data_IF_205199159910
#
_entry.id   IF_205199159910
#
_cell.length_a   1.000
_cell.length_b   1.000
_cell.length_c   1.000
_cell.angle_alpha   90.00
_cell.angle_beta   90.00
_cell.angle_gamma   90.00
#
_symmetry.space_group_name_H-M   'P 1'
#
loop_
_entity.id
_entity.type
_entity.pdbx_description
1 polymer ?
#
# COMPACT_ATOMS: atom_id res chain seq x y z
N UNK A 1 17.47 -17.33 3.67
CA UNK A 1 17.56 -16.27 4.19
C UNK A 1 16.26 -15.87 4.25
N UNK A 2 15.59 -16.13 5.27
CA UNK A 2 13.88 -15.47 5.82
C UNK A 2 14.38 -13.99 6.08
N UNK A 3 13.54 -13.68 4.96
CA UNK A 3 13.12 -12.29 5.05
C UNK A 3 11.70 -12.52 5.85
N UNK A 4 11.94 -12.13 7.25
CA UNK A 4 10.98 -11.55 7.97
C UNK A 4 9.57 -10.88 7.54
N UNK A 5 8.25 -11.11 6.90
CA UNK A 5 7.71 -9.82 6.59
C UNK A 5 7.64 -9.08 6.97
N UNK A 6 7.59 -7.52 6.67
CA UNK A 6 6.75 -6.75 7.92
C UNK A 6 5.22 -7.18 8.28
N UNK A 7 5.09 -7.31 9.37
CA UNK A 7 3.92 -7.58 9.85
C UNK A 7 2.66 -6.56 9.50
N UNK A 8 1.92 -6.50 8.59
CA UNK A 8 0.60 -6.56 7.78
C UNK A 8 -0.59 -5.85 8.34
N UNK A 9 -1.29 -5.62 7.70
CA UNK A 9 -2.74 -4.67 7.72
C UNK A 9 -3.16 -5.74 8.44
N UNK A 10 -4.18 -5.34 9.71
CA UNK A 10 -5.29 -6.38 10.20
C UNK A 10 -6.16 -5.62 10.67
N UNK A 11 -7.18 -6.44 10.76
CA UNK A 11 -8.89 -6.08 10.69
C UNK A 11 -8.73 -6.32 12.83
N UNK A 12 -9.82 -5.63 13.38
CA UNK A 12 -10.47 -6.02 15.01
C UNK A 12 -10.08 -6.82 14.99
N UNK A 13 -10.62 -7.75 14.48
CA UNK A 13 -10.77 -9.78 14.68
C UNK A 13 -9.38 -10.40 14.39
N UNK A 14 -8.33 -9.60 13.97
CA UNK A 14 -7.05 -10.10 14.44
C UNK A 14 -6.80 -10.83 12.80
N UNK A 15 -7.17 -10.84 11.60
CA UNK A 15 -7.33 -11.00 10.67
C UNK A 15 -6.43 -10.54 9.79
N UNK A 16 -5.35 -10.83 9.40
CA UNK A 16 -4.47 -10.37 8.66
C UNK A 16 -5.14 -10.19 7.31
N UNK A 17 -5.14 -8.86 6.79
CA UNK A 17 -6.07 -8.70 5.45
C UNK A 17 -4.59 -8.18 4.16
N UNK A 18 -4.10 -7.98 4.83
CA UNK A 18 -2.50 -7.41 4.02
C UNK A 18 -1.19 -7.86 4.20
N UNK A 19 -0.04 -8.03 3.81
CA UNK A 19 1.06 -7.83 4.22
C UNK A 19 1.79 -7.95 3.45
N UNK A 20 3.04 -6.92 3.27
CA UNK A 20 3.98 -6.70 2.33
C UNK A 20 5.78 -6.15 2.88
N UNK A 21 6.44 -6.12 2.30
CA UNK A 21 7.63 -5.54 2.27
C UNK A 21 7.92 -4.19 1.28
N UNK A 22 8.24 -3.24 1.58
CA UNK A 22 8.11 -2.38 0.64
C UNK A 22 8.64 -0.81 0.95
N UNK A 23 8.76 0.26 0.40
CA UNK A 23 8.37 1.47 0.48
C UNK A 23 7.26 1.87 1.23
N UNK A 24 7.24 2.87 1.78
CA UNK A 24 6.32 4.11 2.12
C UNK A 24 6.55 5.23 2.69
N UNK A 25 5.70 6.10 3.16
CA UNK A 25 5.82 7.15 3.87
C UNK A 25 4.76 7.71 4.74
N UNK A 26 5.36 8.76 5.80
CA UNK A 26 4.79 8.75 6.90
C UNK A 26 4.47 10.57 5.96
N UNK A 27 3.39 10.77 5.69
CA UNK A 27 3.39 12.39 5.32
C UNK A 27 2.52 13.05 6.89
N UNK A 28 1.82 14.25 6.10
CA UNK A 28 1.31 15.38 7.24
C UNK A 28 0.04 14.83 7.41
N UNK A 29 -0.72 14.45 6.32
CA UNK A 29 -1.99 13.64 6.28
C UNK A 29 -1.90 11.87 6.70
N UNK A 30 -1.40 11.45 6.91
CA UNK A 30 -1.12 9.87 7.08
C UNK A 30 -0.21 9.14 6.51
N UNK A 31 -0.42 7.88 5.90
CA UNK A 31 0.50 7.11 5.64
C UNK A 31 -0.14 7.12 4.12
N UNK A 32 1.36 6.83 3.19
CA UNK A 32 1.37 6.82 1.70
C UNK A 32 2.43 5.81 1.13
N UNK A 33 3.08 6.14 -0.02
CA UNK A 33 3.97 5.24 -1.04
C UNK A 33 3.21 3.81 -1.67
N UNK A 34 3.68 3.30 -2.39
CA UNK A 34 3.38 2.13 -3.52
C UNK A 34 3.25 0.85 -2.63
N UNK A 35 3.97 0.59 -1.51
CA UNK A 35 2.87 -0.39 -0.62
C UNK A 35 1.51 -0.31 -0.24
N UNK A 36 1.32 1.18 0.62
CA UNK A 36 0.42 1.41 1.21
C UNK A 36 -1.07 1.87 0.11
N UNK A 37 -0.53 2.05 -1.01
CA UNK A 37 -1.45 2.35 -2.45
C UNK A 37 -1.50 0.63 -2.55
N UNK A 38 -0.64 -0.18 -2.48
CA UNK A 38 -1.15 -2.02 -2.69
C UNK A 38 -2.14 -1.98 -1.66
N UNK A 39 -1.87 -1.91 -0.30
CA UNK A 39 -2.50 -2.15 0.73
C UNK A 39 -3.79 -1.96 0.76
N UNK A 40 -4.46 -0.37 0.24
CA UNK A 40 -5.49 -0.13 0.17
C UNK A 40 -6.42 -0.29 -0.75
N UNK A 41 -6.16 -1.66 -1.81
CA UNK A 41 -6.89 -1.94 -2.66
C UNK A 41 -7.91 -3.29 -2.03
N UNK A 42 -6.92 -4.00 -0.87
CA UNK A 42 -7.54 -4.79 0.09
C UNK A 42 -8.66 -4.23 0.76
N UNK A 43 -8.72 -3.03 1.10
CA UNK A 43 -9.53 -2.64 2.54
C UNK A 43 -11.01 -2.51 1.80
N UNK A 44 -11.74 -2.63 1.46
CA UNK A 44 -13.35 -2.37 0.78
C UNK A 44 -14.11 -1.83 1.57
N UNK A 45 -14.13 -1.71 2.85
CA UNK A 45 -15.23 -1.72 3.58
C UNK A 45 -14.53 -0.75 4.91
N UNK A 46 -13.61 0.65 4.88
CA UNK A 46 -13.65 1.19 5.72
C UNK A 46 -14.09 2.09 6.73
N UNK A 47 -13.86 1.66 8.30
CA UNK A 47 -15.09 2.42 8.91
C UNK A 47 -13.56 2.46 10.13
N UNK A 48 -14.17 3.81 10.62
CA UNK A 48 -12.88 4.42 12.00
C UNK A 48 -12.65 2.87 12.59
N UNK A 49 -11.37 2.69 13.39
CA UNK A 49 -10.85 1.74 14.74
C UNK A 49 -11.08 0.52 14.11
N UNK A 50 -11.50 0.12 12.56
CA UNK A 50 -11.80 -1.25 12.23
C UNK A 50 -10.21 -2.24 11.41
N UNK A 51 -9.30 -1.56 11.02
CA UNK A 51 -8.03 -1.65 10.31
C UNK A 51 -6.89 -0.86 11.04
N UNK A 52 -5.73 -1.64 11.48
CA UNK A 52 -5.05 -1.20 12.39
C UNK A 52 -3.28 -1.71 11.54
N UNK A 53 -2.46 -0.70 11.07
CA UNK A 53 -1.13 -0.98 10.45
C UNK A 53 -0.19 -1.55 11.15
N UNK A 54 0.15 -2.52 11.18
CA UNK A 54 1.33 -2.65 12.00
C UNK A 54 2.56 -2.61 10.89
N UNK A 55 3.47 -2.09 11.52
CA UNK A 55 4.30 -1.63 10.89
C UNK A 55 5.98 -1.70 11.79
N UNK A 56 6.82 -2.86 10.63
CA UNK A 56 8.51 -3.34 11.20
C UNK A 56 9.20 -2.10 10.49
N UNK A 57 9.79 -1.42 11.59
CA UNK A 57 10.39 0.10 11.39
C UNK A 57 11.89 -0.32 11.35
N UNK A 58 12.25 -1.45 11.30
CA UNK A 58 13.86 -2.39 11.06
C UNK A 58 13.56 -3.72 10.65
N UNK A 59 12.72 -4.22 9.35
CA UNK A 59 12.74 -5.57 8.83
C UNK A 59 13.64 -6.12 8.63
N UNK A 60 14.93 -5.09 8.52
CA UNK A 60 16.47 -6.20 8.53
C UNK A 60 16.96 -6.58 9.63
N UNK A 61 16.67 -6.29 10.66
CA UNK A 61 17.28 -7.08 12.12
C UNK A 61 15.97 -7.67 12.46
N UNK A 62 16.63 -9.13 13.29
CA UNK A 62 15.65 -9.20 14.04
C UNK A 62 15.46 -8.88 15.44
N UNK A 63 14.58 -9.11 16.41
CA UNK A 63 14.92 -8.64 17.81
C UNK A 63 15.89 -8.79 18.41
N UNK A 64 16.85 -9.76 18.56
CA UNK A 64 18.28 -10.13 19.18
C UNK A 64 18.96 -9.09 18.41
N UNK A 65 19.37 -8.95 17.45
CA UNK A 65 20.08 -8.32 16.89
C UNK A 65 19.75 -6.64 16.78
N UNK A 66 18.65 -6.36 16.62
CA UNK A 66 17.92 -4.59 17.05
C UNK A 66 18.61 -4.61 17.95
N UNK A 67 17.66 -5.25 19.42
CA UNK A 67 18.48 -5.02 21.22
C UNK A 67 19.90 -4.92 21.22
N UNK A 68 20.65 -5.91 20.23
CA UNK A 68 22.10 -5.63 21.01
C UNK A 68 22.71 -4.41 19.98
N UNK A 69 21.85 -3.84 19.05
CA UNK A 69 22.49 -2.91 17.93
C UNK A 69 21.75 -1.23 18.84
N UNK A 70 20.52 -1.37 19.54
CA UNK A 70 20.34 -0.31 20.72
C UNK A 70 21.21 -0.23 21.55
N UNK A 71 21.23 -1.81 22.21
CA UNK A 71 22.43 -1.56 23.30
C UNK A 71 23.83 -0.56 23.64
N UNK A 72 24.52 -0.82 21.88
CA UNK A 72 25.96 -0.34 21.44
C UNK A 72 25.59 1.26 21.02
N UNK A 73 24.65 1.41 20.48
CA UNK A 73 24.07 2.79 20.12
C UNK A 73 23.85 3.68 21.73
N UNK A 74 23.56 3.12 22.55
CA UNK A 74 23.17 3.97 23.88
C UNK A 74 24.71 3.87 24.83
N UNK A 75 25.31 2.96 24.68
CA UNK A 75 26.94 2.58 25.06
C UNK A 75 27.70 3.50 24.74
N UNK A 76 27.98 3.87 23.32
CA UNK A 76 28.15 4.73 22.36
C UNK A 76 27.97 6.66 22.67
N UNK A 77 26.56 6.97 23.34
CA UNK A 77 26.17 8.02 23.43
C UNK A 77 25.43 7.94 25.29
N UNK A 78 26.38 7.08 25.77
CA UNK A 78 26.12 7.25 27.66
C UNK A 78 25.45 8.19 28.32
N UNK A 79 25.98 9.38 28.05
CA UNK A 79 25.92 10.73 29.03
C UNK A 79 24.82 11.90 27.98
N UNK A 80 24.44 11.15 27.03
CA UNK A 80 23.66 11.99 25.92
C UNK A 80 22.39 11.44 26.62
N UNK A 81 21.19 12.66 25.75
CA UNK A 81 19.61 12.05 26.18
C UNK A 81 19.48 11.28 25.13
N UNK A 82 18.66 10.49 25.42
CA UNK A 82 17.56 9.18 24.80
C UNK A 82 16.90 10.16 23.50
N UNK A 83 16.60 11.16 23.47
CA UNK A 83 16.34 11.68 22.03
C UNK A 83 17.17 12.43 20.66
N UNK A 84 18.44 12.43 21.43
CA UNK A 84 19.81 12.61 20.59
C UNK A 84 20.33 11.13 19.83
N UNK A 85 20.17 9.78 20.77
CA UNK A 85 20.76 8.87 20.40
C UNK A 85 19.96 7.62 19.01
N UNK A 86 19.08 8.33 18.56
CA UNK A 86 18.00 7.54 17.46
C UNK A 86 18.87 8.14 16.18
N UNK A 87 19.63 9.05 15.68
CA UNK A 87 19.88 9.94 14.79
C UNK A 87 20.47 8.67 13.41
N UNK A 88 21.45 7.71 14.06
CA UNK A 88 21.77 6.55 13.44
C UNK A 88 20.73 5.35 13.02
N UNK A 89 19.49 5.44 14.02
CA UNK A 89 18.66 4.27 14.22
C UNK A 89 17.66 4.56 13.05
N UNK A 90 16.93 5.93 13.60
CA UNK A 90 15.44 6.19 12.82
C UNK A 90 15.55 7.17 12.24
N UNK A 91 15.05 7.96 10.99
CA UNK A 91 14.61 9.26 10.08
C UNK A 91 13.90 9.97 11.08
N UNK A 92 14.48 11.26 10.80
CA UNK A 92 14.55 12.39 11.95
C UNK A 92 13.40 12.21 12.33
N UNK A 93 11.92 12.60 11.34
CA UNK A 93 10.56 12.71 11.71
C UNK A 93 9.76 11.61 12.28
N UNK A 94 10.53 10.56 12.34
CA UNK A 94 9.75 9.26 13.41
C UNK A 94 10.39 9.20 14.82
N UNK A 95 11.10 10.11 14.72
CA UNK A 95 11.92 10.01 16.67
C UNK A 95 11.06 10.33 17.58
N UNK A 96 10.51 11.09 17.35
CA UNK A 96 9.68 12.04 18.46
C UNK A 96 8.16 10.75 18.75
N UNK A 97 7.42 10.59 17.34
CA UNK A 97 6.26 9.52 17.58
C UNK A 97 6.97 8.53 18.63
N UNK A 98 7.84 7.71 17.69
CA UNK A 98 8.76 6.69 19.07
C UNK A 98 8.93 6.81 20.39
N UNK A 99 9.74 8.00 20.14
CA UNK A 99 9.51 8.53 22.27
C UNK A 99 8.62 8.81 22.74
N UNK A 100 7.71 9.41 22.16
CA UNK A 100 6.03 9.98 22.80
C UNK A 100 5.53 8.53 22.99
N UNK A 101 5.70 7.40 21.89
CA UNK A 101 5.19 5.98 22.51
C UNK A 101 5.50 5.28 23.42
N UNK A 102 7.35 5.32 23.41
CA UNK A 102 7.99 4.72 24.70
C UNK A 102 7.56 5.20 26.12
N UNK A 103 7.25 6.35 26.24
CA UNK A 103 7.00 6.97 27.26
C UNK A 103 7.95 7.43 28.06
N UNK A 104 9.48 7.26 27.71
CA UNK A 104 10.77 7.58 28.66
C UNK A 104 10.55 8.86 27.87
N UNK A 105 10.87 9.63 29.10
CA UNK A 105 11.63 11.00 29.73
C UNK A 105 12.48 11.13 28.20
N UNK A 106 12.33 12.69 27.35
CA UNK A 106 13.31 12.77 26.16
C UNK A 106 14.93 13.16 26.82
N UNK A 107 14.66 13.35 27.70
CA UNK A 107 15.46 13.85 28.41
C UNK A 107 16.87 13.01 29.45
N UNK A 108 16.22 11.93 29.39
CA UNK A 108 16.73 10.54 30.33
C UNK A 108 18.06 10.48 29.70
N UNK A 109 19.43 10.20 30.28
CA UNK A 109 20.30 9.18 30.01
C UNK A 109 20.74 8.20 29.32
N UNK A 110 21.23 8.12 28.07
CA UNK A 110 21.59 6.79 27.79
C UNK A 110 21.45 6.00 28.88
N UNK A 111 22.35 6.13 29.14
CA UNK A 111 22.96 4.81 30.40
C UNK A 111 22.09 4.74 31.60
N UNK A 112 21.15 5.36 31.54
CA UNK A 112 19.80 4.86 32.49
C UNK A 112 19.24 4.26 32.46
N UNK A 113 19.45 4.20 30.93
CA UNK A 113 18.00 3.00 30.44
C UNK A 113 17.93 1.72 30.92
N UNK A 114 17.29 1.02 31.60
CA UNK A 114 17.11 -0.18 31.82
C UNK A 114 16.68 -1.34 31.00
N UNK A 115 17.05 -2.33 31.04
CA UNK A 115 16.77 -3.91 30.14
C UNK A 115 15.27 -3.69 29.94
N UNK A 116 14.21 -3.19 30.72
CA UNK A 116 13.09 -3.19 30.53
C UNK A 116 12.64 -2.43 29.13
N UNK A 117 12.90 -1.21 29.66
CA UNK A 117 12.50 -0.30 28.94
C UNK A 117 13.18 -0.40 27.61
N UNK A 118 14.17 -0.47 27.07
CA UNK A 118 15.17 -0.99 26.26
C UNK A 118 14.25 -2.01 25.40
N UNK A 119 13.73 -3.22 26.08
CA UNK A 119 12.96 -4.54 25.25
C UNK A 119 11.74 -3.57 24.83
N UNK A 120 11.19 -3.18 25.45
CA UNK A 120 9.64 -2.08 24.85
C UNK A 120 9.95 -1.36 23.87
N UNK A 121 11.44 -0.69 23.98
CA UNK A 121 11.70 0.33 22.70
C UNK A 121 11.40 -0.87 21.09
N UNK A 122 12.41 -2.20 21.56
CA UNK A 122 12.92 -2.88 20.42
C UNK A 122 10.74 -3.86 19.97
N UNK A 123 9.80 -3.65 20.96
CA UNK A 123 8.66 -4.14 20.55
C UNK A 123 7.81 -2.94 19.97
N UNK A 124 8.58 -2.03 20.25
CA UNK A 124 7.57 -0.60 19.83
C UNK A 124 8.13 -1.11 18.26
N UNK A 125 9.75 -1.09 17.82
CA UNK A 125 10.04 -0.52 16.63
C UNK A 125 9.64 -2.23 15.60
N UNK A 126 10.12 -2.98 16.39
CA UNK A 126 9.10 -4.01 15.23
C UNK A 126 7.66 -4.16 14.90
N UNK A 127 7.08 -3.88 16.06
CA UNK A 127 5.55 -3.77 15.95
C UNK A 127 5.05 -1.77 15.81
N UNK A 128 5.69 -0.96 15.45
CA UNK A 128 4.66 0.32 15.39
C UNK A 128 3.24 0.21 15.12
N UNK A 129 2.56 0.48 15.44
CA UNK A 129 1.09 0.18 15.37
C UNK A 129 0.45 1.67 14.80
N UNK A 130 -0.18 1.96 13.59
CA UNK A 130 -1.25 3.09 13.20
C UNK A 130 -2.42 2.13 12.88
N UNK A 131 -3.31 3.58 13.74
CA UNK A 131 -5.19 3.40 13.25
C UNK A 131 -5.46 3.81 12.21
N UNK A 132 -5.81 3.38 11.20
CA UNK A 132 -6.79 3.83 10.00
C UNK A 132 -8.05 4.20 10.20
N UNK A 133 -8.06 5.64 9.80
CA UNK A 133 -9.51 6.07 10.11
C UNK A 133 -10.41 6.57 8.69
N UNK A 134 -9.69 6.26 7.52
CA UNK A 134 -10.33 6.63 6.36
C UNK A 134 -9.41 6.41 5.00
N UNK A 135 -10.01 6.10 4.10
CA UNK A 135 -9.18 6.82 2.95
C UNK A 135 -8.97 8.68 2.85
N UNK A 136 -8.19 8.94 1.70
CA UNK A 136 -8.19 10.24 1.08
C UNK A 136 -9.42 10.68 0.38
N UNK A 137 -10.16 11.50 0.41
CA UNK A 137 -10.81 11.98 -0.81
C UNK A 137 -10.61 11.00 -2.44
N UNK A 138 -11.45 11.11 -2.83
CA UNK A 138 -11.45 9.93 -3.83
C UNK A 138 -10.58 10.99 -5.06
N UNK A 139 -11.07 11.80 -5.16
CA UNK A 139 -10.15 13.17 -6.31
C UNK A 139 -8.67 12.91 -6.03
N UNK A 140 -8.46 12.59 -4.79
CA UNK A 140 -6.74 12.39 -4.71
C UNK A 140 -6.37 10.65 -5.35
N UNK A 141 -7.14 10.01 -5.55
CA UNK A 141 -7.12 8.15 -5.90
C UNK A 141 -6.31 8.62 -7.14
N UNK A 142 -4.97 7.70 -7.35
CA UNK A 142 -4.12 7.30 -8.33
C UNK A 142 -4.99 6.84 -9.26
N UNK A 143 -5.58 5.59 -8.64
CA UNK A 143 -6.78 4.35 -9.57
C UNK A 143 -7.80 4.47 -8.88
N UNK A 144 -8.85 4.40 -9.60
CA UNK A 144 -10.72 3.84 -8.29
C UNK A 144 -10.48 2.28 -8.67
N UNK A 145 -11.40 1.65 -8.05
CA UNK A 145 -11.97 0.33 -8.08
C UNK A 145 -13.67 0.20 -8.32
N UNK A 146 -13.33 -0.58 -9.15
CA UNK A 146 -15.03 -0.79 -9.46
C UNK A 146 -15.00 -0.16 -11.01
N UNK A 147 -16.21 -0.47 -11.61
CA UNK A 147 -16.43 -0.37 -13.25
C UNK A 147 -17.32 -1.12 -13.86
N UNK A 148 -17.14 -1.77 -15.16
CA UNK A 148 -17.86 -2.20 -16.14
C UNK A 148 -17.16 -4.11 -15.68
N UNK A 149 -17.95 -4.94 -15.11
CA UNK A 149 -17.84 -6.18 -14.77
C UNK A 149 -16.64 -6.99 -15.55
N UNK A 150 -15.67 -7.69 -15.58
CA UNK A 150 -14.78 -8.37 -16.70
C UNK A 150 -15.63 -9.50 -17.07
N UNK A 151 -16.87 -10.33 -16.20
CA UNK A 151 -17.12 -11.28 -17.09
C UNK A 151 -18.18 -10.92 -18.29
N UNK A 152 -18.64 -9.44 -18.60
CA UNK A 152 -19.76 -8.69 -18.89
C UNK A 152 -18.62 -8.65 -20.38
N UNK A 153 -17.52 -8.58 -20.23
CA UNK A 153 -16.86 -8.43 -21.49
C UNK A 153 -16.40 -9.33 -22.34
N UNK A 154 -16.02 -9.58 -23.29
CA UNK A 154 -15.33 -10.68 -24.66
C UNK A 154 -13.96 -10.48 -23.92
N UNK A 155 -13.09 -11.16 -23.37
CA UNK A 155 -11.59 -11.19 -23.42
C UNK A 155 -11.03 -10.79 -24.21
N UNK A 156 -11.12 -11.28 -25.71
CA UNK A 156 -10.78 -11.37 -27.37
C UNK A 156 -10.84 -10.04 -27.67
N UNK A 157 -12.06 -9.69 -27.39
CA UNK A 157 -12.53 -8.41 -28.62
C UNK A 157 -12.44 -7.25 -27.83
N UNK A 158 -12.71 -7.09 -26.31
CA UNK A 158 -13.18 -6.11 -25.86
C UNK A 158 -14.57 -5.67 -25.78
N UNK A 159 -15.35 -6.34 -26.22
CA UNK A 159 -16.84 -6.01 -27.08
C UNK A 159 -17.85 -6.80 -25.64
N UNK A 160 -19.06 -5.61 -25.12
CA UNK A 160 -20.13 -6.30 -24.41
C UNK A 160 -20.72 -7.69 -24.71
N UNK A 161 -20.60 -8.60 -23.70
CA UNK A 161 -21.52 -9.69 -24.18
C UNK A 161 -23.11 -9.11 -24.04
N UNK A 162 -23.48 -8.22 -23.67
CA UNK A 162 -24.82 -7.74 -23.44
C UNK A 162 -25.34 -6.81 -24.45
N UNK A 163 -24.36 -5.68 -25.03
CA UNK A 163 -24.49 -4.97 -26.03
C UNK A 163 -23.91 -5.21 -27.29
N UNK A 164 -23.83 -5.54 -28.51
CA UNK A 164 -23.36 -5.85 -29.26
C UNK A 164 -23.08 -4.27 -29.95
N UNK A 165 -21.57 -4.36 -30.69
CA UNK A 165 -21.16 -2.62 -30.88
C UNK A 165 -20.50 -2.29 -30.22
N UNK A 166 -20.52 -2.22 -28.49
CA UNK A 166 -20.31 -1.50 -27.46
C UNK A 166 -19.33 -2.26 -27.04
N UNK A 167 -17.87 -1.58 -26.99
CA UNK A 167 -16.47 -2.03 -26.51
C UNK A 167 -16.22 -0.82 -25.28
N UNK A 168 -15.48 -1.75 -24.62
CA UNK A 168 -14.72 -1.09 -23.08
C UNK A 168 -13.20 -1.57 -23.10
N UNK A 169 -12.74 0.06 -22.94
CA UNK A 169 -11.00 -0.20 -22.95
C UNK A 169 -10.37 0.84 -21.84
N UNK A 170 -9.42 0.57 -20.97
CA UNK A 170 -8.71 1.08 -19.74
C UNK A 170 -9.49 1.05 -18.31
N UNK A 171 -9.37 2.00 -17.63
CA UNK A 171 -9.68 2.07 -15.94
C UNK A 171 -11.59 1.74 -16.06
N UNK A 172 -11.94 2.09 -16.56
CA UNK A 172 -13.72 1.88 -17.44
C UNK A 172 -14.17 0.52 -16.63
N UNK A 173 -13.20 -0.69 -16.92
CA UNK A 173 -12.74 -2.08 -16.38
C UNK A 173 -13.17 -2.54 -15.09
N UNK A 174 -13.41 -3.20 -14.46
CA UNK A 174 -13.59 -3.04 -13.39
C UNK A 174 -12.17 -4.53 -13.29
N UNK A 175 -10.64 -4.28 -13.15
CA UNK A 175 -9.69 -4.63 -13.35
C UNK A 175 -9.03 -3.48 -12.83
N UNK A 176 -8.21 -3.71 -11.54
CA UNK A 176 -7.20 -3.11 -10.89
C UNK A 176 -6.28 -3.83 -10.59
N UNK A 177 -4.97 -3.21 -10.91
CA UNK A 177 -4.01 -3.99 -10.72
C UNK A 177 -2.67 -3.24 -9.35
N UNK A 178 -1.79 -3.67 -8.89
CA UNK A 178 -0.86 -3.00 -7.83
C UNK A 178 0.07 -2.21 -8.85
N UNK A 179 0.85 -1.26 -8.11
CA UNK A 179 1.73 -0.22 -8.43
C UNK A 179 2.76 -0.61 -9.11
N UNK A 180 3.35 0.33 -10.95
CA UNK A 180 3.88 -0.35 -10.68
C UNK A 180 3.63 -0.36 -12.68
N UNK A 181 3.23 -0.03 -13.04
CA UNK A 181 2.47 0.99 -14.49
C UNK A 181 2.45 -0.61 -14.73
N UNK A 182 0.91 -1.75 -14.07
CA UNK A 182 0.25 -2.61 -14.27
C UNK A 182 -0.81 -1.79 -15.09
N UNK A 183 -1.28 -0.89 -14.31
CA UNK A 183 -2.72 -0.64 -14.64
C UNK A 183 -2.41 0.36 -16.19
N UNK A 184 -1.52 0.86 -16.30
CA UNK A 184 -1.05 1.22 -17.64
C UNK A 184 -1.26 0.35 -19.07
N UNK A 185 -0.29 -0.53 -18.56
CA UNK A 185 0.03 -1.74 -19.55
C UNK A 185 -1.87 -2.49 -19.87
N UNK A 186 -2.66 -2.60 -18.86
CA UNK A 186 -3.95 -3.45 -18.89
C UNK A 186 -4.79 -2.30 -19.96
N UNK A 187 -4.59 -0.68 -19.70
CA UNK A 187 -5.10 0.45 -20.41
C UNK A 187 -5.00 0.49 -22.01
N UNK A 188 -3.52 0.12 -22.58
CA UNK A 188 -3.03 0.19 -23.45
C UNK A 188 -3.61 -1.12 -24.16
N UNK A 189 -2.75 -2.31 -23.75
CA UNK A 189 -4.04 -3.54 -24.04
C UNK A 189 -5.17 -4.01 -24.17
N UNK A 190 -5.92 -3.12 -23.48
CA UNK A 190 -7.66 -3.61 -23.55
C UNK A 190 -8.11 -2.41 -24.82
N UNK A 191 -7.05 -1.37 -25.01
CA UNK A 191 -7.24 0.10 -25.72
C UNK A 191 -7.04 -0.61 -27.33
N UNK A 192 -5.47 -1.07 -27.69
CA UNK A 192 -5.99 -1.60 -28.66
C UNK A 192 -6.41 -2.82 -29.29
N UNK A 193 -6.75 -4.21 -28.50
CA UNK A 193 -7.89 -4.67 -29.09
C UNK A 193 -9.38 -4.57 -29.01
N UNK A 194 -9.72 -3.39 -28.33
CA UNK A 194 -10.96 -3.01 -28.33
C UNK A 194 -10.94 -2.27 -29.86
N UNK A 195 -10.13 -1.23 -29.94
CA UNK A 195 -9.82 -0.44 -31.19
C UNK A 195 -9.86 -1.56 -32.63
N UNK A 196 -9.08 -2.19 -32.53
CA UNK A 196 -8.53 -2.86 -33.93
C UNK A 196 -10.01 -3.97 -34.10
N UNK A 197 -11.13 -4.37 -33.43
CA UNK A 197 -12.30 -5.43 -32.99
C UNK A 197 -13.64 -4.60 -33.86
N UNK A 198 -13.22 -3.35 -32.62
CA UNK A 198 -14.42 -1.90 -33.48
C UNK A 198 -14.00 -1.59 -34.98
N UNK A 199 -13.17 -1.43 -35.27
CA UNK A 199 -12.98 -0.80 -36.35
C UNK A 199 -13.39 -2.36 -38.15
N UNK A 200 -13.09 -3.23 -37.55
CA UNK A 200 -13.56 -4.49 -38.24
C UNK A 200 -15.18 -4.54 -38.18
N UNK A 201 -15.99 -4.57 -37.11
CA UNK A 201 -17.30 -4.24 -36.87
C UNK A 201 -17.80 -3.37 -38.01
N UNK A 202 -17.47 -2.03 -37.74
CA UNK A 202 -17.99 -0.93 -38.56
C UNK A 202 -17.08 -1.21 -39.80
N UNK A 203 -16.41 -1.91 -40.11
CA UNK A 203 -16.24 -2.03 -41.57
C UNK A 203 -16.98 -2.91 -42.51
N UNK A 204 -17.46 -3.86 -41.79
CA UNK A 204 -18.46 -4.68 -42.22
C UNK A 204 -19.90 -4.37 -42.29
N UNK A 205 -20.15 -3.36 -41.36
CA UNK A 205 -21.54 -2.71 -41.91
C UNK A 205 -22.21 -1.85 -42.83
N UNK A 206 -20.76 -1.28 -43.45
CA UNK A 206 -20.50 0.14 -44.40
C UNK A 206 -20.52 -1.39 -45.61
N UNK A 207 -20.47 -2.13 -45.98
CA UNK A 207 -20.43 -2.83 -47.30
C UNK A 207 -21.18 -3.46 -47.40
N UNK A 208 -22.76 -3.93 -46.51
CA UNK A 208 -23.61 -3.93 -47.49
C UNK A 208 -25.15 -2.93 -47.48
N UNK A 209 -24.47 -2.67 -49.02
CA UNK A 209 -25.34 -1.55 -49.87
C UNK A 209 -26.54 -2.50 -50.29
N UNK A 210 -27.59 -2.32 -49.90
CA UNK A 210 -28.98 -2.74 -50.91
C UNK A 210 -28.95 -2.82 -52.13
N UNK A 211 -28.00 -4.00 -52.75
CA UNK A 211 -28.50 -4.55 -54.27
C UNK A 211 -29.76 -4.87 -54.24
N UNK A 212 -30.90 -3.79 -54.21
CA UNK A 212 -32.49 -3.71 -55.03
C UNK A 212 -31.88 -2.91 -55.96
N UNK A 213 -31.45 -2.93 -57.43
CA UNK A 213 -31.78 -2.63 -58.68
C UNK A 213 -33.13 -3.18 -58.40
N UNK A 214 -34.43 -2.77 -58.58
CA UNK A 214 -35.50 -2.80 -59.89
C UNK A 214 -35.63 -2.13 -61.00
#
# INVERSE_FOLDING_TARGET
>A
RDRSPSRGLGDVYKRQVYSDFGEMLFTHFGMSGPMILSASSHIRDIQPDRYIAEIDLKPALNFEHLDRRIQNDFKENSNRDVSNAFSKLLPRKIIVPVLKRWGVPFDKKCNSITKEERHALCEILKCFTVEISGFRPIEEAIITSGGVKTSEINPKTMESKLVSGLYFAGEVIDCDAYTGGFNLQIAWSTGRLAGENSAYTVSYTHLTLPTKLE
#
